data_IF_557863811160
#
_entry.id   IF_557863811160
#
_cell.length_a   1.000
_cell.length_b   1.000
_cell.length_c   1.000
_cell.angle_alpha   90.00
_cell.angle_beta   90.00
_cell.angle_gamma   90.00
#
_symmetry.space_group_name_H-M   'P 1'
#
loop_
_entity.id
_entity.type
_entity.pdbx_description
1 polymer ?
#
# COMPACT_ATOMS: atom_id res chain seq x y z
N UNK A 1 -28.52 16.45 9.69
CA UNK A 1 -27.19 16.73 10.60
C UNK A 1 -26.49 15.67 11.49
N UNK A 2 -27.47 15.48 12.24
CA UNK A 2 -27.59 14.60 13.31
C UNK A 2 -26.03 13.22 13.07
N UNK A 3 -27.48 12.54 11.93
CA UNK A 3 -26.72 11.46 11.48
C UNK A 3 -25.62 11.61 10.64
N UNK A 4 -25.30 12.93 10.02
CA UNK A 4 -23.83 12.84 9.13
C UNK A 4 -22.60 12.33 9.66
N UNK A 5 -22.46 14.04 10.81
CA UNK A 5 -21.46 13.62 11.75
C UNK A 5 -20.96 12.26 12.55
N UNK A 6 -22.17 11.28 12.52
CA UNK A 6 -22.16 10.31 13.24
C UNK A 6 -21.68 9.26 12.33
N UNK A 7 -21.82 9.31 11.10
CA UNK A 7 -21.73 8.45 9.97
C UNK A 7 -20.66 8.76 9.40
N UNK A 8 -19.94 9.90 9.45
CA UNK A 8 -18.68 10.47 9.55
C UNK A 8 -17.40 9.84 10.58
N UNK A 9 -17.60 9.94 11.53
CA UNK A 9 -16.84 9.36 13.04
C UNK A 9 -16.66 7.90 12.65
N UNK A 10 -18.05 7.00 12.47
CA UNK A 10 -18.31 6.12 12.50
C UNK A 10 -16.92 5.30 11.29
N UNK A 11 -17.17 5.69 10.10
CA UNK A 11 -16.49 5.40 8.58
C UNK A 11 -14.97 6.09 9.19
N UNK A 12 -14.94 6.57 9.59
CA UNK A 12 -13.43 7.41 10.05
C UNK A 12 -12.43 6.20 11.39
N UNK A 13 -13.53 6.04 12.00
CA UNK A 13 -12.96 4.59 13.19
C UNK A 13 -12.85 3.67 12.06
N UNK A 14 -13.61 3.14 11.65
CA UNK A 14 -13.49 1.73 10.54
C UNK A 14 -12.28 1.75 9.52
N UNK A 15 -11.84 3.14 9.13
CA UNK A 15 -10.47 3.26 8.42
C UNK A 15 -9.46 3.06 9.61
N UNK A 16 -9.14 3.94 10.32
CA UNK A 16 -8.67 3.53 11.50
C UNK A 16 -8.21 2.21 11.83
N UNK A 17 -9.42 1.66 12.10
CA UNK A 17 -9.12 0.34 12.35
C UNK A 17 -8.07 -0.50 11.52
N UNK A 18 -8.81 -0.12 10.50
CA UNK A 18 -8.40 -1.33 8.61
C UNK A 18 -6.89 -0.78 9.04
N UNK A 19 -6.20 0.68 9.22
CA UNK A 19 -5.02 0.97 8.72
C UNK A 19 -4.00 0.48 10.37
N UNK A 20 -4.97 0.15 11.43
CA UNK A 20 -4.05 -0.39 12.23
C UNK A 20 -4.01 -1.71 12.61
N UNK A 21 -4.63 -2.27 12.06
CA UNK A 21 -4.94 -4.02 11.57
C UNK A 21 -4.14 -4.23 10.52
N UNK A 22 -3.37 -3.30 9.99
CA UNK A 22 -2.48 -3.53 9.09
C UNK A 22 -2.08 -4.37 8.72
N UNK A 23 -1.27 -5.01 9.46
CA UNK A 23 -0.29 -5.96 9.53
C UNK A 23 -0.62 -7.49 9.43
N UNK A 24 -2.45 -7.92 9.58
CA UNK A 24 -2.61 -9.63 9.30
C UNK A 24 -3.72 -9.53 9.20
N UNK A 25 -4.35 -8.84 8.55
CA UNK A 25 -6.01 -8.58 8.28
C UNK A 25 -6.77 -8.12 6.74
N UNK A 26 -5.98 -6.94 6.59
CA UNK A 26 -6.10 -5.87 5.81
C UNK A 26 -4.86 -6.71 4.50
N UNK A 27 -3.54 -7.02 5.02
CA UNK A 27 -2.57 -7.05 4.02
C UNK A 27 -2.94 -8.02 2.84
N UNK A 28 -4.30 -8.51 2.60
CA UNK A 28 -4.30 -9.13 1.86
C UNK A 28 -4.95 -8.14 0.75
N UNK A 29 -5.97 -7.39 1.02
CA UNK A 29 -6.76 -6.48 0.53
C UNK A 29 -5.24 -5.40 0.00
N UNK A 30 -4.62 -4.86 0.50
CA UNK A 30 -3.37 -4.40 -0.14
C UNK A 30 -2.63 -4.96 -0.64
N UNK A 31 -2.40 -5.91 -0.74
CA UNK A 31 -1.50 -6.61 -1.82
C UNK A 31 -2.55 -6.77 -2.76
N UNK A 32 -3.27 -6.86 -2.77
CA UNK A 32 -4.24 -7.09 -3.94
C UNK A 32 -4.32 -5.57 -4.62
N UNK A 33 -4.89 -4.47 -4.40
CA UNK A 33 -4.76 -3.27 -4.68
C UNK A 33 -3.47 -2.96 -5.03
N UNK A 34 -2.33 -2.82 -4.68
CA UNK A 34 -1.19 -3.15 -4.81
C UNK A 34 -0.72 -3.46 -5.72
N UNK A 35 -0.73 -4.90 -6.55
CA UNK A 35 -0.49 -5.67 -7.45
C UNK A 35 -1.49 -5.38 -8.49
N UNK A 36 -2.64 -4.92 -8.20
CA UNK A 36 -3.42 -4.59 -9.64
C UNK A 36 -2.78 -3.06 -10.19
N UNK A 37 -2.92 -2.22 -9.08
CA UNK A 37 -2.14 -1.00 -9.48
C UNK A 37 -0.88 -0.75 -10.23
N UNK A 38 0.08 -1.76 -10.11
CA UNK A 38 0.63 -2.39 -10.38
C UNK A 38 1.11 -2.82 -11.86
N UNK A 39 -0.16 -4.11 -11.74
CA UNK A 39 -0.34 -4.39 -13.06
C UNK A 39 -1.20 -3.27 -13.94
N UNK A 40 -2.10 -2.30 -13.91
CA UNK A 40 -2.31 -1.45 -14.29
C UNK A 40 -1.13 -0.32 -14.88
N UNK A 41 -0.32 -0.31 -14.21
CA UNK A 41 0.98 0.81 -14.66
C UNK A 41 1.57 0.10 -15.27
N UNK A 42 1.49 -1.08 -16.48
CA UNK A 42 2.23 -1.83 -16.69
C UNK A 42 3.11 -2.98 -16.12
N UNK A 43 3.48 -2.80 -14.94
CA UNK A 43 4.49 -3.98 -14.16
C UNK A 43 3.47 -5.24 -13.97
N UNK A 44 3.24 -6.21 -15.47
CA UNK A 44 3.09 -7.41 -15.26
C UNK A 44 4.24 -8.18 -14.51
N UNK A 45 3.56 -8.94 -13.44
CA UNK A 45 4.37 -10.00 -12.84
C UNK A 45 5.06 -10.93 -13.95
N UNK A 46 4.66 -11.01 -15.14
CA UNK A 46 5.50 -11.46 -16.51
C UNK A 46 6.10 -10.39 -17.11
N UNK A 47 5.48 -8.92 -17.32
CA UNK A 47 6.48 -7.94 -17.98
C UNK A 47 7.60 -7.66 -17.11
N UNK A 48 8.13 -8.01 -15.86
CA UNK A 48 9.09 -7.74 -15.35
C UNK A 48 9.63 -9.34 -15.81
N UNK A 49 9.61 -10.26 -16.36
CA UNK A 49 10.85 -10.89 -17.63
C UNK A 49 11.17 -9.64 -19.06
N UNK A 50 10.44 -8.77 -19.01
CA UNK A 50 10.63 -7.58 -20.05
C UNK A 50 10.99 -5.81 -20.32
N UNK A 51 10.80 -5.39 -18.65
CA UNK A 51 11.49 -4.37 -18.59
C UNK A 51 12.98 -4.04 -18.68
N UNK A 52 13.31 -4.36 -19.73
CA UNK A 52 14.13 -3.13 -20.85
C UNK A 52 15.28 -3.23 -20.15
N UNK A 53 16.61 -4.20 -20.47
CA UNK A 53 17.53 -4.10 -21.44
C UNK A 53 18.87 -3.30 -20.59
N UNK A 54 18.62 -2.29 -19.66
CA UNK A 54 19.68 -1.78 -19.23
C UNK A 54 20.04 -2.41 -17.60
N UNK A 55 19.03 -2.50 -16.94
CA UNK A 55 18.99 -3.17 -16.11
C UNK A 55 19.49 -4.72 -15.83
N UNK A 56 18.74 -5.28 -16.95
CA UNK A 56 19.33 -6.68 -17.91
C UNK A 56 20.77 -6.42 -17.54
N UNK A 57 21.37 -5.70 -18.18
CA UNK A 57 23.13 -5.37 -18.93
C UNK A 57 23.59 -5.32 -17.99
N UNK A 58 23.64 -4.40 -16.58
CA UNK A 58 24.11 -4.42 -15.11
C UNK A 58 24.02 -5.63 -14.68
N UNK A 59 22.75 -6.25 -14.24
CA UNK A 59 22.53 -7.48 -13.66
C UNK A 59 23.62 -8.80 -14.15
N UNK A 60 23.42 -8.95 -15.97
CA UNK A 60 24.22 -10.13 -16.77
C UNK A 60 25.17 -9.80 -16.94
N UNK A 61 26.50 -8.57 -16.39
CA UNK A 61 27.44 -8.12 -16.18
C UNK A 61 27.84 -8.48 -14.83
N UNK A 62 27.18 -8.50 -13.90
CA UNK A 62 27.23 -9.21 -12.26
C UNK A 62 26.92 -10.61 -12.47
N UNK A 63 25.78 -11.11 -13.31
CA UNK A 63 25.69 -12.29 -13.22
C UNK A 63 27.39 -13.13 -13.85
N UNK A 64 27.45 -12.33 -14.81
CA UNK A 64 28.61 -13.06 -16.20
C UNK A 64 29.79 -12.91 -14.85
N UNK A 65 29.93 -12.08 -14.25
CA UNK A 65 31.36 -12.13 -13.56
C UNK A 65 31.09 -13.34 -12.16
N UNK A 66 30.11 -13.49 -11.37
CA UNK A 66 29.68 -14.45 -11.08
C UNK A 66 29.70 -16.05 -11.82
N UNK A 67 29.06 -16.05 -12.52
CA UNK A 67 29.61 -17.12 -13.96
C UNK A 67 31.03 -17.32 -13.67
N UNK A 68 31.59 -16.30 -14.39
CA UNK A 68 32.96 -16.46 -14.74
C UNK A 68 33.53 -16.72 -13.36
N UNK A 69 33.74 -16.04 -12.21
CA UNK A 69 34.20 -17.14 -10.99
C UNK A 69 34.12 -18.25 -10.78
N UNK A 70 32.81 -18.43 -10.72
CA UNK A 70 32.33 -19.78 -10.48
C UNK A 70 32.35 -21.19 -11.43
N UNK A 71 32.96 -20.62 -12.46
CA UNK A 71 33.59 -21.12 -13.80
C UNK A 71 35.26 -21.65 -13.56
N UNK A 72 35.68 -20.46 -12.86
CA UNK A 72 37.15 -20.62 -12.13
C UNK A 72 37.26 -21.51 -11.21
N UNK A 73 36.28 -21.21 -10.30
CA UNK A 73 36.42 -21.94 -9.02
C UNK A 73 35.60 -23.89 -9.45
N UNK A 74 35.18 -24.19 -10.78
CA UNK A 74 35.04 -25.44 -11.16
C UNK A 74 35.85 -25.80 -11.92
N UNK A 75 36.66 -25.13 -12.76
CA UNK A 75 38.07 -25.44 -13.55
C UNK A 75 39.25 -25.59 -12.46
N UNK A 76 38.76 -25.34 -11.11
CA UNK A 76 39.87 -25.22 -10.05
C UNK A 76 39.19 -26.76 -9.24
N UNK A 77 38.20 -27.28 -9.16
CA UNK A 77 36.97 -28.73 -8.71
C UNK A 77 36.65 -29.66 -9.29
N UNK A 78 36.80 -29.30 -10.43
CA UNK A 78 36.77 -30.32 -11.77
C UNK A 78 35.41 -30.48 -12.08
N UNK A 79 33.97 -29.95 -11.65
CA UNK A 79 32.53 -29.89 -11.85
C UNK A 79 32.32 -29.60 -12.83
N UNK A 80 31.62 -29.96 -13.79
CA UNK A 80 30.71 -29.66 -14.81
C UNK A 80 29.68 -28.44 -14.59
N UNK A 81 29.91 -27.23 -14.96
CA UNK A 81 28.20 -26.37 -14.89
C UNK A 81 27.29 -26.73 -15.38
N UNK A 82 26.12 -26.85 -14.93
CA UNK A 82 24.73 -26.85 -16.08
C UNK A 82 24.16 -25.99 -15.84
N UNK A 83 23.55 -25.31 -16.77
CA UNK A 83 23.26 -23.87 -17.32
C UNK A 83 21.73 -23.72 -16.73
N UNK A 84 21.35 -24.84 -16.79
CA UNK A 84 20.07 -24.87 -16.62
C UNK A 84 19.37 -24.09 -14.63
N UNK A 85 20.36 -24.65 -14.43
CA UNK A 85 19.75 -24.35 -12.98
C UNK A 85 19.73 -22.80 -12.61
N UNK A 86 20.98 -22.27 -13.41
CA UNK A 86 21.15 -20.63 -13.35
C UNK A 86 20.18 -19.81 -13.49
N UNK A 87 19.54 -20.25 -14.75
CA UNK A 87 18.36 -19.62 -15.32
C UNK A 87 17.08 -19.37 -14.13
N UNK A 88 16.82 -20.48 -13.87
CA UNK A 88 15.74 -20.43 -12.87
C UNK A 88 15.53 -20.36 -11.27
N UNK A 89 17.24 -20.16 -11.27
CA UNK A 89 17.25 -19.37 -9.97
C UNK A 89 17.52 -17.53 -9.57
N UNK A 90 17.79 -16.73 -11.00
CA UNK A 90 17.93 -15.78 -11.48
C UNK A 90 16.31 -15.42 -11.50
N UNK A 91 15.48 -15.93 -12.11
CA UNK A 91 14.08 -15.44 -12.31
C UNK A 91 13.56 -15.74 -10.57
N UNK A 92 13.97 -16.69 -9.93
CA UNK A 92 13.74 -16.80 -8.35
C UNK A 92 14.06 -15.34 -7.44
N UNK A 93 15.08 -14.97 -7.75
CA UNK A 93 16.04 -13.87 -6.83
C UNK A 93 15.58 -12.76 -7.19
N UNK A 94 14.97 -12.55 -8.97
CA UNK A 94 14.38 -11.00 -9.37
C UNK A 94 12.86 -10.93 -8.71
N UNK A 95 12.01 -12.37 -8.48
CA UNK A 95 10.77 -12.13 -7.76
C UNK A 95 10.91 -11.92 -6.79
N UNK A 96 11.93 -12.25 -5.53
CA UNK A 96 12.02 -12.15 -4.20
C UNK A 96 12.33 -10.52 -3.99
N UNK A 97 13.44 -10.11 -4.47
CA UNK A 97 14.43 -8.91 -4.51
C UNK A 97 13.43 -7.81 -4.97
N UNK A 98 13.25 -7.45 -6.29
CA UNK A 98 12.42 -6.31 -6.69
C UNK A 98 10.59 -6.33 -6.63
N UNK A 99 9.78 -7.12 -6.85
CA UNK A 99 8.72 -7.34 -7.00
C UNK A 99 7.85 -6.90 -5.23
N UNK A 100 8.39 -8.24 -4.59
CA UNK A 100 8.26 -7.96 -3.08
C UNK A 100 8.59 -6.36 -2.00
N UNK A 101 9.65 -6.47 -2.46
CA UNK A 101 9.22 -4.88 -1.92
C UNK A 101 8.70 -3.55 -2.57
N UNK A 102 8.52 -3.52 -3.82
CA UNK A 102 7.52 -2.64 -4.29
C UNK A 102 6.11 -2.59 -4.05
N UNK A 103 5.65 -4.12 -3.46
CA UNK A 103 4.81 -4.30 -3.19
C UNK A 103 4.31 -4.00 -1.63
N UNK A 104 5.46 -4.20 -0.87
CA UNK A 104 5.39 -3.63 0.71
C UNK A 104 5.26 -2.33 0.83
N UNK A 105 5.97 -1.40 -0.47
CA UNK A 105 6.35 -0.25 -0.51
C UNK A 105 5.20 0.95 -0.54
N UNK A 106 4.42 0.21 -1.82
CA UNK A 106 2.89 0.52 -2.07
C UNK A 106 1.73 0.55 -1.06
N UNK A 107 1.86 -0.55 -0.44
CA UNK A 107 1.84 -0.82 0.88
C UNK A 107 1.31 0.16 1.82
N UNK A 108 2.86 0.66 2.04
CA UNK A 108 2.95 1.43 2.83
C UNK A 108 2.58 2.61 2.40
N UNK A 109 2.54 2.88 1.63
CA UNK A 109 1.19 4.54 1.08
C UNK A 109 0.20 4.27 1.26
N UNK A 110 -0.33 3.35 0.56
CA UNK A 110 -1.48 3.16 1.09
C UNK A 110 -2.71 3.29 1.82
N UNK A 111 -1.10 2.31 3.11
CA UNK A 111 -1.72 2.79 4.90
C UNK A 111 -1.59 4.17 5.06
N UNK A 112 -0.57 5.05 4.42
CA UNK A 112 -0.46 6.40 5.22
C UNK A 112 -1.87 7.18 4.22
N UNK A 113 -2.19 6.84 3.06
CA UNK A 113 -2.94 7.54 2.50
C UNK A 113 -4.26 7.60 3.09
N UNK A 114 -4.98 5.82 3.48
CA UNK A 114 -6.17 5.39 4.26
C UNK A 114 -5.80 6.63 5.41
N UNK A 115 -4.67 6.55 6.29
CA UNK A 115 -4.44 7.10 7.59
C UNK A 115 -4.69 8.71 7.39
N UNK A 116 -4.52 9.44 6.83
CA UNK A 116 -4.78 10.89 6.54
C UNK A 116 -5.73 11.07 5.98
N UNK A 117 -6.91 9.93 5.37
CA UNK A 117 -8.54 9.74 5.05
C UNK A 117 -9.34 9.97 6.03
N UNK A 118 -8.74 9.03 7.04
CA UNK A 118 -9.41 8.92 8.35
C UNK A 118 -9.20 10.29 9.19
N UNK A 119 -8.22 10.68 9.08
CA UNK A 119 -7.50 12.11 10.10
C UNK A 119 -8.60 13.09 9.18
N UNK A 120 -8.71 13.49 7.92
CA UNK A 120 -10.06 14.51 7.62
C UNK A 120 -11.57 14.20 7.53
N UNK A 121 -11.75 12.40 7.84
CA UNK A 121 -13.20 12.33 8.16
C UNK A 121 -13.49 13.07 9.49
N UNK A 122 -12.65 12.90 10.43
CA UNK A 122 -12.36 13.01 11.68
C UNK A 122 -12.48 14.42 11.84
N UNK A 123 -12.21 15.44 11.61
CA UNK A 123 -11.94 16.73 11.50
C UNK A 123 -13.23 17.14 10.89
N UNK A 124 -13.65 17.03 9.70
CA UNK A 124 -15.30 16.83 9.02
C UNK A 124 -15.87 16.87 10.10
N UNK A 125 -16.54 15.23 10.47
CA UNK A 125 -16.87 15.13 11.71
C UNK A 125 -17.21 16.02 12.44
N UNK A 126 -15.80 16.63 13.31
CA UNK A 126 -15.78 17.28 14.15
C UNK A 126 -16.56 19.24 13.89
N UNK A 127 -16.05 19.38 12.91
CA UNK A 127 -16.82 20.64 12.24
C UNK A 127 -18.54 20.21 12.08
N UNK A 128 -18.73 19.02 11.39
CA UNK A 128 -20.07 19.24 11.25
C UNK A 128 -21.30 19.08 12.71
N UNK A 129 -20.20 18.13 13.35
CA UNK A 129 -20.92 18.30 15.08
C UNK A 129 -20.58 19.57 15.58
N UNK A 130 -20.43 20.59 15.32
CA UNK A 130 -20.23 22.03 16.45
C UNK A 130 -21.10 22.55 15.64
N UNK A 131 -21.43 22.56 14.15
CA UNK A 131 -22.28 23.56 13.77
C UNK A 131 -23.48 22.74 14.13
N UNK A 132 -23.77 21.71 14.15
CA UNK A 132 -25.18 20.60 14.45
C UNK A 132 -25.86 21.50 16.33
N UNK A 133 -24.92 21.50 16.81
CA UNK A 133 -25.05 21.78 18.29
C UNK A 133 -25.12 23.37 18.79
N UNK A 134 -24.39 24.02 17.49
CA UNK A 134 -24.67 25.08 17.89
C UNK A 134 -26.35 25.78 17.00
N UNK A 135 -26.80 25.47 15.69
CA UNK A 135 -28.29 25.03 15.66
C UNK A 135 -28.75 24.71 16.18
N UNK A 136 -28.56 23.35 17.15
CA UNK A 136 -29.91 23.08 18.29
C UNK A 136 -30.11 23.95 19.36
N UNK A 137 -28.66 24.37 19.77
CA UNK A 137 -28.68 26.08 20.85
C UNK A 137 -29.44 26.88 20.35
N UNK A 138 -29.09 27.20 19.19
CA UNK A 138 -29.98 28.46 18.88
C UNK A 138 -31.73 28.36 19.00
N UNK A 139 -32.39 27.18 18.65
CA UNK A 139 -33.73 26.24 18.33
C UNK A 139 -33.74 26.16 19.59
N UNK A 140 -33.26 25.40 20.80
CA UNK A 140 -33.41 25.99 22.10
C UNK A 140 -33.58 27.02 22.54
N UNK A 141 -32.67 27.99 22.32
CA UNK A 141 -33.04 29.62 22.70
C UNK A 141 -34.15 30.20 22.35
N UNK A 142 -34.91 30.03 20.84
CA UNK A 142 -35.61 30.30 20.24
C UNK A 142 -37.24 29.97 21.03
N UNK A 143 -37.18 28.67 21.33
CA UNK A 143 -38.03 27.88 21.64
C UNK A 143 -38.24 28.31 23.42
N UNK A 144 -37.29 28.36 24.22
CA UNK A 144 -37.61 29.29 25.18
C UNK A 144 -37.82 30.79 25.60
N UNK A 145 -37.23 31.26 24.89
CA UNK A 145 -37.75 33.10 24.24
C UNK A 145 -39.24 32.72 24.12
N UNK A 146 -39.80 32.11 23.50
CA UNK A 146 -41.18 32.19 22.17
C UNK A 146 -42.18 31.51 24.19
N UNK A 147 -41.64 30.47 24.95
CA UNK A 147 -42.27 29.85 26.08
C UNK A 147 -42.40 31.33 26.75
N UNK A 148 -41.47 32.36 27.08
CA UNK A 148 -41.06 33.14 28.23
C UNK A 148 -41.90 34.65 27.49
N UNK A 149 -41.91 34.90 26.35
CA UNK A 149 -42.32 36.23 25.99
C UNK A 149 -43.72 36.37 24.72
N UNK A 150 -44.02 34.68 24.48
CA UNK A 150 -45.40 34.46 23.77
C UNK A 150 -46.14 33.95 24.80
#
# INVERSE_FOLDING_TARGET
MKALYITLYTTALILLIIVLLGGSISEPVFDSLSSRTLHKAGVKKEAIDSIDSRIDEAFFQVKKMEYQVEKFKSFITGKQLNESDFQRESNAVFGRNIYNPLISMLNYIYRFVFFLLSLMLLLAGAITHVVYRNMELRRRVNNLEKAVYG
#
